data_IF_716908290483
#
_entry.id   IF_716908290483
#
_cell.length_a   1.000
_cell.length_b   1.000
_cell.length_c   1.000
_cell.angle_alpha   90.00
_cell.angle_beta   90.00
_cell.angle_gamma   90.00
#
_symmetry.space_group_name_H-M   'P 1'
#
loop_
_entity.id
_entity.type
_entity.pdbx_description
1 polymer ?
#
# COMPACT_ATOMS: atom_id res chain seq x y z
N UNK A 1 -29.20 2.99 9.86
CA UNK A 1 -28.91 2.78 11.19
C UNK A 1 -29.90 1.52 11.08
N UNK A 2 -28.57 0.33 11.06
CA UNK A 2 -29.28 -1.07 11.22
C UNK A 2 -28.26 -1.80 11.73
N UNK A 3 -28.24 -2.33 12.68
CA UNK A 3 -27.31 -2.89 13.54
C UNK A 3 -27.39 -4.13 13.21
N UNK A 4 -26.54 -4.79 12.85
CA UNK A 4 -26.45 -6.52 12.58
C UNK A 4 -25.68 -7.17 14.08
N UNK A 5 -26.66 -7.36 14.96
CA UNK A 5 -26.41 -8.44 16.26
C UNK A 5 -26.19 -9.73 16.00
N UNK A 6 -24.76 -9.72 16.29
CA UNK A 6 -24.36 -11.24 16.27
C UNK A 6 -24.89 -12.31 16.92
N UNK A 7 -25.41 -12.98 16.75
CA UNK A 7 -26.02 -13.99 18.07
C UNK A 7 -25.46 -15.25 18.37
N UNK A 8 -24.61 -15.21 19.58
CA UNK A 8 -24.15 -16.32 20.14
C UNK A 8 -24.99 -17.74 20.40
N UNK A 9 -25.20 -18.42 19.49
CA UNK A 9 -25.65 -19.92 20.35
C UNK A 9 -24.77 -20.45 21.29
N UNK A 10 -25.17 -20.61 22.12
CA UNK A 10 -24.68 -21.80 23.17
C UNK A 10 -25.59 -22.91 23.65
N UNK A 11 -25.35 -23.45 22.50
CA UNK A 11 -26.39 -24.83 23.20
C UNK A 11 -25.96 -25.64 24.02
N UNK A 12 -26.58 -25.13 25.18
CA UNK A 12 -26.67 -25.89 26.43
C UNK A 12 -27.38 -27.74 26.10
N UNK A 13 -26.68 -28.65 25.76
CA UNK A 13 -26.64 -29.83 25.76
C UNK A 13 -26.79 -30.31 27.67
N UNK A 14 -27.91 -30.52 27.78
CA UNK A 14 -28.55 -31.04 29.21
C UNK A 14 -28.66 -32.83 28.68
N UNK A 15 -27.24 -33.39 29.19
CA UNK A 15 -27.78 -34.70 28.93
C UNK A 15 -27.83 -35.33 29.98
N UNK A 16 -29.05 -35.83 31.14
CA UNK A 16 -29.31 -36.42 32.02
C UNK A 16 -29.80 -38.25 31.28
N UNK A 17 -28.69 -38.70 32.30
CA UNK A 17 -28.83 -40.53 31.76
C UNK A 17 -28.05 -41.77 32.70
N UNK A 18 -27.89 -41.66 33.91
CA UNK A 18 -27.00 -42.63 34.06
C UNK A 18 -26.57 -43.65 33.58
N UNK A 19 -25.34 -44.33 33.41
CA UNK A 19 -25.15 -45.40 33.84
C UNK A 19 -23.20 -45.51 33.95
N UNK A 20 -22.96 -46.37 34.80
CA UNK A 20 -21.55 -46.74 35.28
C UNK A 20 -20.75 -47.49 34.01
N UNK A 21 -19.96 -47.00 34.05
CA UNK A 21 -18.80 -46.99 33.00
C UNK A 21 -17.95 -46.60 32.26
N UNK A 22 -18.44 -44.68 32.03
CA UNK A 22 -17.78 -44.16 31.03
C UNK A 22 -16.87 -43.16 31.29
N UNK A 23 -16.16 -43.43 32.59
CA UNK A 23 -14.78 -42.21 33.04
C UNK A 23 -14.00 -42.72 32.74
N UNK A 24 -13.89 -43.44 31.86
CA UNK A 24 -11.77 -44.06 31.52
C UNK A 24 -11.84 -43.15 30.18
N UNK A 25 -13.12 -43.56 29.17
CA UNK A 25 -13.11 -42.85 28.45
C UNK A 25 -13.19 -41.57 27.96
N UNK A 26 -14.03 -40.84 28.28
CA UNK A 26 -13.94 -39.41 28.54
C UNK A 26 -13.11 -38.89 29.06
N UNK A 27 -12.13 -39.15 30.06
CA UNK A 27 -11.14 -38.26 30.49
C UNK A 27 -9.96 -39.26 28.94
N UNK A 28 -9.65 -39.89 28.70
CA UNK A 28 -9.21 -40.36 27.04
C UNK A 28 -9.12 -39.20 26.34
N UNK A 29 -10.75 -38.75 26.28
CA UNK A 29 -11.30 -37.94 24.63
C UNK A 29 -10.60 -36.54 25.14
N UNK A 30 -10.87 -36.15 26.70
CA UNK A 30 -10.74 -34.69 27.11
C UNK A 30 -8.90 -34.35 26.87
N UNK A 31 -8.51 -35.48 27.17
CA UNK A 31 -6.75 -35.87 27.27
C UNK A 31 -6.35 -35.29 25.92
N UNK A 32 -7.12 -36.20 24.55
CA UNK A 32 -7.05 -36.27 22.90
C UNK A 32 -7.28 -34.87 22.41
N UNK A 33 -8.85 -34.26 22.97
CA UNK A 33 -9.10 -33.01 22.34
C UNK A 33 -8.10 -31.65 22.98
N UNK A 34 -7.45 -32.15 24.37
CA UNK A 34 -6.53 -30.70 25.02
C UNK A 34 -5.18 -30.99 24.13
N UNK A 35 -4.65 -31.84 23.73
CA UNK A 35 -3.48 -32.18 22.94
C UNK A 35 -3.97 -31.83 21.49
N UNK A 36 -4.61 -32.26 20.84
CA UNK A 36 -5.39 -31.71 19.60
C UNK A 36 -5.39 -30.02 19.35
N UNK A 37 -5.82 -29.46 20.79
CA UNK A 37 -5.73 -28.40 20.32
C UNK A 37 -4.50 -27.45 21.07
N UNK A 38 -3.47 -28.10 21.75
CA UNK A 38 -2.23 -27.73 22.03
C UNK A 38 -1.57 -27.72 20.47
N UNK A 39 -1.52 -28.62 19.48
CA UNK A 39 -0.51 -28.75 18.48
C UNK A 39 -1.39 -27.79 17.37
N UNK A 40 -3.16 -27.36 17.57
CA UNK A 40 -3.31 -26.70 16.17
C UNK A 40 -2.32 -25.05 17.08
N UNK A 41 -2.51 -24.85 18.36
CA UNK A 41 -2.03 -23.90 18.95
C UNK A 41 -0.77 -23.42 18.28
N UNK A 42 -0.06 -24.32 18.69
CA UNK A 42 1.47 -24.59 18.40
C UNK A 42 1.51 -24.38 16.75
N UNK A 43 0.87 -24.89 15.79
CA UNK A 43 1.12 -24.68 14.23
C UNK A 43 0.52 -23.06 13.92
N UNK A 44 -0.55 -22.37 14.81
CA UNK A 44 -0.77 -20.99 14.54
C UNK A 44 0.35 -20.48 15.08
N UNK A 45 0.75 -20.31 16.27
CA UNK A 45 2.27 -19.51 16.58
C UNK A 45 3.49 -19.82 15.76
N UNK A 46 3.35 -21.26 14.84
CA UNK A 46 4.62 -21.19 13.84
C UNK A 46 4.19 -20.12 13.10
N UNK A 47 3.03 -20.55 12.33
CA UNK A 47 2.36 -19.75 11.09
C UNK A 47 2.52 -18.41 11.10
N UNK A 48 1.99 -17.73 12.63
CA UNK A 48 2.19 -16.22 12.55
C UNK A 48 4.18 -15.52 12.55
N UNK A 49 4.69 -16.51 13.56
CA UNK A 49 6.14 -16.10 13.22
C UNK A 49 6.93 -16.58 12.01
N UNK A 50 6.07 -17.76 11.00
CA UNK A 50 7.08 -17.10 9.85
C UNK A 50 6.24 -16.37 8.81
N UNK A 51 4.74 -15.78 9.04
CA UNK A 51 4.19 -14.68 8.55
C UNK A 51 5.67 -13.64 8.92
N UNK A 52 5.43 -12.94 10.28
CA UNK A 52 6.19 -12.27 10.84
C UNK A 52 7.59 -11.83 10.07
N UNK A 53 8.24 -13.03 9.65
CA UNK A 53 10.02 -13.17 9.37
C UNK A 53 9.27 -12.99 7.80
N UNK A 54 8.52 -13.63 6.99
CA UNK A 54 8.20 -13.10 5.60
C UNK A 54 8.07 -11.40 5.35
N UNK A 55 7.14 -10.95 6.36
CA UNK A 55 6.58 -9.24 6.27
C UNK A 55 8.39 -8.49 6.55
N UNK A 56 9.15 -8.94 7.33
CA UNK A 56 10.06 -8.46 7.80
C UNK A 56 11.08 -8.47 6.12
N UNK A 57 11.29 -9.93 5.83
CA UNK A 57 11.90 -9.99 4.33
C UNK A 57 11.69 -8.96 3.63
N UNK A 58 10.17 -8.06 3.44
CA UNK A 58 9.78 -7.88 2.59
C UNK A 58 9.53 -6.05 2.73
N UNK A 59 10.20 -6.08 3.69
CA UNK A 59 10.17 -4.68 4.43
C UNK A 59 11.74 -4.25 4.26
N UNK A 60 12.65 -5.12 3.57
CA UNK A 60 13.99 -5.33 3.39
C UNK A 60 14.25 -4.28 2.34
N UNK A 61 15.40 -3.65 1.92
CA UNK A 61 15.95 -3.25 0.61
C UNK A 61 15.80 -4.64 -0.02
N UNK A 62 16.49 -4.48 -1.54
CA UNK A 62 17.04 -5.73 -2.37
C UNK A 62 17.61 -5.92 -2.06
N UNK A 63 19.08 -5.82 -1.52
CA UNK A 63 20.18 -6.25 -0.46
C UNK A 63 20.38 -6.78 0.47
N UNK A 64 18.81 -6.98 1.21
CA UNK A 64 18.61 -7.09 2.72
C UNK A 64 19.21 -6.06 3.58
N UNK A 65 19.76 -4.86 3.06
CA UNK A 65 19.34 -3.81 4.12
C UNK A 65 17.94 -3.04 4.68
N UNK A 66 18.19 -2.89 5.86
CA UNK A 66 17.73 -1.70 6.63
C UNK A 66 17.09 -0.51 6.40
N UNK A 67 16.32 0.01 4.95
CA UNK A 67 16.65 1.59 5.18
C UNK A 67 15.47 2.32 5.63
N UNK A 68 15.96 3.48 6.15
CA UNK A 68 14.76 4.12 7.37
C UNK A 68 14.39 5.17 6.01
N UNK A 69 12.72 5.27 6.43
CA UNK A 69 12.12 6.66 5.35
C UNK A 69 12.71 7.73 5.85
N UNK A 70 12.82 8.65 5.10
CA UNK A 70 13.28 9.80 4.72
C UNK A 70 12.19 10.93 6.06
N UNK A 71 12.60 11.76 6.49
CA UNK A 71 11.50 12.59 7.42
C UNK A 71 10.39 13.59 6.13
N UNK A 72 9.53 13.24 6.57
CA UNK A 72 8.00 13.95 5.33
C UNK A 72 8.69 15.38 4.92
N UNK A 73 9.23 16.13 5.84
CA UNK A 73 9.36 17.61 5.21
C UNK A 73 10.58 17.55 4.60
N UNK A 74 11.48 16.63 4.56
CA UNK A 74 12.29 16.54 3.50
C UNK A 74 11.41 16.55 1.69
N UNK A 75 10.87 15.63 1.88
CA UNK A 75 10.26 15.34 0.83
C UNK A 75 8.86 16.63 0.64
N UNK A 76 8.62 17.18 1.53
CA UNK A 76 8.09 18.35 1.21
C UNK A 76 8.59 19.59 0.62
N UNK A 77 10.32 19.56 0.94
CA UNK A 77 10.89 20.35 0.48
C UNK A 77 11.14 20.11 -0.99
N UNK A 78 10.62 19.13 -1.90
CA UNK A 78 11.30 18.45 -3.22
C UNK A 78 9.73 18.79 -3.72
N UNK A 79 8.25 19.43 -3.49
CA UNK A 79 7.27 19.47 -3.81
C UNK A 79 7.60 21.08 -4.75
N UNK A 80 6.62 21.09 -5.92
CA UNK A 80 7.34 21.89 -6.17
C UNK A 80 6.08 23.37 -6.67
N UNK A 81 6.60 24.63 -6.76
CA UNK A 81 5.71 25.65 -7.09
C UNK A 81 5.55 25.91 -8.40
N UNK A 82 4.56 25.95 -8.74
CA UNK A 82 3.92 25.59 -10.11
C UNK A 82 2.98 27.32 -10.82
N UNK A 83 3.78 28.01 -11.38
CA UNK A 83 3.00 29.22 -11.83
C UNK A 83 1.97 29.03 -12.29
N UNK A 84 0.61 29.87 -11.97
CA UNK A 84 -0.78 29.76 -12.03
C UNK A 84 -1.28 28.72 -11.69
N UNK A 85 -0.97 27.54 -10.75
CA UNK A 85 -1.34 27.13 -9.78
C UNK A 85 -1.40 27.42 -8.62
N UNK A 86 -2.57 27.35 -7.96
CA UNK A 86 -2.58 27.71 -6.43
C UNK A 86 -2.30 26.56 -5.76
N UNK A 87 -1.55 26.61 -4.73
CA UNK A 87 -0.36 25.61 -4.53
C UNK A 87 -1.41 25.56 -2.67
N UNK A 88 -1.96 24.01 -2.51
CA UNK A 88 -2.26 23.98 -0.64
C UNK A 88 -1.40 23.70 -0.28
N UNK A 89 -1.06 23.48 1.38
CA UNK A 89 -0.73 23.36 2.19
C UNK A 89 -0.04 22.28 2.13
N UNK A 90 1.15 21.99 1.94
CA UNK A 90 1.70 20.21 2.21
C UNK A 90 1.35 19.68 3.51
N UNK A 91 1.34 18.30 3.19
CA UNK A 91 0.40 17.39 4.28
C UNK A 91 1.91 16.62 4.49
N UNK A 92 1.80 15.51 5.44
CA UNK A 92 2.97 14.77 5.62
C UNK A 92 2.88 13.68 6.56
N UNK A 93 3.56 12.45 6.69
CA UNK A 93 3.04 11.43 7.35
C UNK A 93 4.02 10.37 7.13
N UNK A 94 4.45 9.76 8.38
CA UNK A 94 5.45 8.69 8.20
C UNK A 94 4.98 7.82 9.39
N UNK A 95 5.35 6.16 8.60
CA UNK A 95 4.62 5.03 9.53
C UNK A 95 5.84 4.30 9.80
N UNK A 96 6.19 3.86 11.04
CA UNK A 96 7.19 2.86 10.84
C UNK A 96 6.89 1.63 11.70
N UNK A 97 5.92 0.61 11.74
CA UNK A 97 5.01 0.07 12.64
C UNK A 97 3.78 -0.34 11.65
N UNK A 98 3.29 -1.25 10.78
CA UNK A 98 3.87 -2.24 10.13
C UNK A 98 4.93 -2.33 9.27
N UNK A 99 4.39 -0.99 8.38
CA UNK A 99 5.63 -0.74 7.41
C UNK A 99 5.80 0.53 7.34
N UNK A 100 7.47 -0.09 7.00
CA UNK A 100 7.69 2.16 7.31
C UNK A 100 7.49 2.58 6.11
N UNK A 101 7.67 3.63 6.00
CA UNK A 101 7.04 4.90 4.61
C UNK A 101 7.23 6.15 4.84
N UNK A 102 7.60 7.03 4.64
CA UNK A 102 7.13 8.71 4.67
C UNK A 102 6.39 8.77 3.63
N UNK A 103 5.54 10.38 3.93
CA UNK A 103 5.22 10.62 2.51
C UNK A 103 4.58 11.97 2.64
N UNK A 104 4.54 12.89 1.56
CA UNK A 104 4.30 13.79 1.49
C UNK A 104 3.20 13.96 0.24
N UNK A 105 1.95 15.49 0.40
CA UNK A 105 0.99 15.05 -0.44
C UNK A 105 0.95 16.64 -0.74
N UNK A 106 0.52 17.34 -1.80
CA UNK A 106 -0.12 18.74 -2.08
C UNK A 106 -0.77 18.27 -3.01
N UNK A 107 -1.66 19.46 -3.53
CA UNK A 107 -3.08 19.74 -4.30
C UNK A 107 -2.65 21.46 -5.12
N UNK A 108 -2.87 21.37 -6.13
CA UNK A 108 -2.60 22.10 -7.36
C UNK A 108 -4.33 22.55 -7.54
N UNK A 109 -4.73 23.90 -7.72
CA UNK A 109 -6.12 23.96 -8.66
C UNK A 109 -5.45 25.42 -9.24
N UNK A 110 -6.66 25.29 -10.60
CA UNK A 110 -6.72 26.15 -11.61
C UNK A 110 -8.14 26.05 -11.77
N UNK A 111 -8.92 27.27 -11.87
CA UNK A 111 -10.09 27.19 -12.47
C UNK A 111 -10.91 26.28 -12.00
N UNK A 112 -11.16 25.17 -12.85
CA UNK A 112 -11.89 23.90 -12.45
C UNK A 112 -10.84 22.63 -12.05
N UNK A 113 -9.66 22.67 -12.30
CA UNK A 113 -8.65 21.81 -12.78
C UNK A 113 -7.94 21.71 -11.36
N UNK A 114 -7.81 20.38 -10.78
CA UNK A 114 -7.29 20.07 -9.16
C UNK A 114 -6.41 18.98 -9.82
N UNK A 115 -5.10 18.97 -9.49
CA UNK A 115 -3.86 18.30 -9.34
C UNK A 115 -3.27 17.81 -8.10
N UNK A 116 -3.54 16.03 -7.65
CA UNK A 116 -2.85 15.99 -6.57
C UNK A 116 -1.69 15.35 -6.68
N UNK A 117 -0.40 15.79 -6.38
CA UNK A 117 1.01 15.17 -5.88
C UNK A 117 1.36 14.62 -4.74
N UNK A 118 1.32 13.59 -5.09
CA UNK A 118 2.02 12.34 -3.70
C UNK A 118 3.06 12.03 -4.23
N UNK A 119 4.41 11.93 -2.98
CA UNK A 119 5.91 11.56 -3.16
C UNK A 119 5.31 10.33 -2.00
N UNK A 120 6.18 9.05 -2.35
CA UNK A 120 6.31 8.36 -1.20
C UNK A 120 7.81 7.69 -0.84
N UNK A 121 8.35 7.78 0.15
CA UNK A 121 9.72 7.15 0.31
C UNK A 121 9.21 5.76 0.92
N UNK A 122 9.31 4.58 0.00
CA UNK A 122 8.89 3.38 0.52
C UNK A 122 9.88 3.11 1.20
N UNK A 123 10.79 3.59 1.53
CA UNK A 123 12.12 2.79 2.53
C UNK A 123 12.86 1.33 1.65
N UNK A 124 12.77 1.50 0.47
CA UNK A 124 13.04 1.02 -0.57
C UNK A 124 12.09 -0.84 -0.40
N UNK A 125 11.32 -0.99 0.43
CA UNK A 125 10.37 -2.14 0.55
C UNK A 125 9.57 -2.65 -0.50
N UNK A 126 9.90 -3.83 -0.89
CA UNK A 126 9.55 -4.36 -2.12
C UNK A 126 7.61 -4.72 -1.81
N UNK A 127 7.30 -4.81 -0.44
CA UNK A 127 5.43 -4.47 -0.01
C UNK A 127 5.29 -3.41 -0.92
N UNK A 128 5.94 -2.42 -0.59
CA UNK A 128 5.09 -0.99 -1.39
C UNK A 128 5.43 -0.78 -2.87
N UNK A 129 6.23 -1.62 -3.45
CA UNK A 129 6.83 -1.12 -4.80
C UNK A 129 6.48 -2.76 -5.63
N UNK A 130 6.37 -3.91 -5.13
CA UNK A 130 5.89 -4.73 -5.65
C UNK A 130 4.90 -4.71 -7.13
N UNK A 131 3.73 -4.36 -6.63
CA UNK A 131 2.47 -4.13 -7.75
C UNK A 131 2.93 -3.68 -8.72
N UNK A 132 3.54 -2.44 -8.75
CA UNK A 132 3.82 -1.57 -9.54
C UNK A 132 5.14 -1.80 -9.96
N UNK A 133 5.91 -2.34 -9.88
CA UNK A 133 7.12 -3.08 -10.38
C UNK A 133 6.96 -4.69 -11.55
N UNK A 134 5.40 -4.95 -10.80
CA UNK A 134 5.12 -5.80 -11.84
C UNK A 134 4.62 -5.76 -13.15
N UNK A 135 3.83 -4.41 -12.94
CA UNK A 135 2.90 -3.64 -13.98
C UNK A 135 3.63 -3.29 -15.18
N UNK A 136 4.81 -2.58 -14.51
CA UNK A 136 5.48 -1.95 -14.87
C UNK A 136 7.05 -3.06 -16.05
N UNK A 137 6.82 -4.22 -15.35
CA UNK A 137 8.04 -4.91 -16.18
C UNK A 137 7.06 -6.11 -17.46
N UNK A 138 5.71 -5.97 -16.93
CA UNK A 138 5.09 -6.62 -17.70
C UNK A 138 4.86 -5.38 -19.18
N UNK A 139 5.28 -4.48 -19.49
CA UNK A 139 4.83 -3.51 -20.08
C UNK A 139 3.63 -3.65 -20.70
N UNK A 140 2.63 -3.97 -19.74
CA UNK A 140 1.04 -3.36 -19.52
C UNK A 140 0.92 -2.42 -20.58
N UNK A 141 -0.73 -2.34 -21.84
CA UNK A 141 -1.05 -1.58 -21.79
C UNK A 141 -2.57 -1.78 -22.54
N UNK A 142 -3.57 -1.03 -21.89
CA UNK A 142 -5.04 -1.31 -22.91
C UNK A 142 -5.31 0.01 -23.13
N UNK A 143 -6.07 -0.35 -24.37
CA UNK A 143 -6.78 0.74 -24.62
C UNK A 143 -8.55 1.02 -24.06
N UNK A 144 -9.13 1.64 -24.39
CA UNK A 144 -10.82 1.25 -24.44
C UNK A 144 -11.19 2.75 -25.40
N UNK A 145 -12.66 2.52 -25.49
CA UNK A 145 -13.00 3.78 -26.08
C UNK A 145 -12.89 5.08 -25.64
N UNK A 146 -12.87 5.37 -24.55
CA UNK A 146 -12.86 6.14 -23.48
C UNK A 146 -11.49 6.41 -22.84
N UNK A 147 -10.29 5.78 -22.83
CA UNK A 147 -9.23 6.43 -22.59
C UNK A 147 -7.84 5.17 -22.41
N UNK A 148 -7.04 5.05 -21.72
CA UNK A 148 -6.11 4.13 -21.55
C UNK A 148 -5.45 4.03 -20.51
N UNK A 149 -4.59 2.79 -20.34
CA UNK A 149 -3.64 2.82 -19.17
C UNK A 149 -2.36 1.93 -19.74
N UNK A 150 -1.35 2.56 -19.17
CA UNK A 150 -0.27 1.77 -20.04
C UNK A 150 1.20 2.24 -19.28
N UNK A 151 2.23 1.34 -19.14
CA UNK A 151 3.26 0.90 -18.67
C UNK A 151 4.10 1.93 -19.53
N UNK A 152 5.05 2.54 -19.05
CA UNK A 152 5.50 3.80 -19.88
C UNK A 152 7.07 4.27 -19.27
N UNK A 153 7.60 5.19 -19.52
CA UNK A 153 8.56 6.11 -19.36
C UNK A 153 8.26 7.47 -18.62
N UNK A 154 8.62 8.37 -17.86
CA UNK A 154 7.76 9.50 -17.30
C UNK A 154 8.96 9.88 -17.12
N UNK A 155 9.52 11.56 -17.47
CA UNK A 155 10.65 11.95 -17.00
C UNK A 155 12.65 10.93 -17.10
N UNK A 156 12.33 10.65 -17.67
CA UNK A 156 13.59 9.30 -17.66
C UNK A 156 13.22 7.85 -16.88
N UNK A 157 11.91 7.93 -15.80
CA UNK A 157 12.10 7.24 -14.75
C UNK A 157 11.12 5.72 -15.42
N UNK A 158 11.24 4.28 -14.96
CA UNK A 158 9.68 3.60 -14.94
C UNK A 158 8.30 4.41 -14.62
N UNK A 159 7.72 4.13 -15.23
CA UNK A 159 6.50 4.98 -14.99
C UNK A 159 5.03 4.28 -15.61
N UNK A 160 3.76 5.07 -15.20
CA UNK A 160 2.60 4.32 -16.26
C UNK A 160 1.98 6.09 -16.33
N UNK A 161 0.80 5.47 -17.09
CA UNK A 161 -0.42 6.80 -17.35
C UNK A 161 -0.79 5.84 -17.11
N UNK A 162 -2.41 6.75 -16.97
CA UNK A 162 -4.18 6.46 -17.12
C UNK A 162 -4.72 7.59 -17.42
N UNK A 163 -5.43 7.46 -18.40
CA UNK A 163 -6.38 8.32 -19.00
C UNK A 163 -7.95 7.67 -19.28
N UNK A 164 -8.97 8.76 -18.51
CA UNK A 164 -9.83 8.55 -19.05
C UNK A 164 -10.88 10.11 -19.48
N UNK A 165 -11.21 9.96 -20.86
CA UNK A 165 -11.87 11.21 -21.28
C UNK A 165 -13.13 11.56 -20.84
N UNK A 166 -14.07 10.68 -20.49
CA UNK A 166 -15.12 10.96 -19.79
C UNK A 166 -15.01 11.55 -18.59
N UNK A 167 -14.08 10.61 -17.68
CA UNK A 167 -14.03 11.48 -16.24
C UNK A 167 -13.28 12.80 -16.08
N UNK A 168 -12.51 12.75 -17.17
CA UNK A 168 -11.53 14.30 -17.52
C UNK A 168 -10.72 14.00 -16.82
N UNK A 169 -9.79 12.39 -16.38
CA UNK A 169 -9.09 12.04 -14.95
C UNK A 169 -7.94 11.65 -16.17
N UNK A 170 -6.51 12.29 -15.56
CA UNK A 170 -5.04 11.89 -16.03
C UNK A 170 -4.79 10.92 -14.50
N UNK A 171 -4.07 9.54 -14.33
CA UNK A 171 -3.19 9.79 -13.44
C UNK A 171 -1.99 9.32 -13.96
N UNK A 172 -0.48 9.89 -13.83
CA UNK A 172 0.86 9.00 -14.21
C UNK A 172 1.66 9.22 -12.89
N UNK A 173 2.66 7.95 -12.79
CA UNK A 173 2.71 7.70 -11.78
C UNK A 173 4.51 7.24 -12.28
N UNK A 174 5.56 7.45 -11.49
CA UNK A 174 6.51 7.08 -11.62
C UNK A 174 7.40 6.80 -10.52
N UNK A 175 8.53 5.31 -10.30
CA UNK A 175 9.60 5.52 -9.17
C UNK A 175 11.21 5.49 -9.67
N UNK A 176 11.05 6.61 -8.51
CA UNK A 176 12.87 7.00 -8.54
C UNK A 176 13.53 6.35 -7.88
N UNK A 177 15.00 6.21 -8.24
CA UNK A 177 15.55 5.28 -7.77
C UNK A 177 15.50 3.89 -7.39
N UNK A 178 14.19 3.84 -7.34
CA UNK A 178 13.62 2.05 -6.39
C UNK A 178 13.23 2.48 -5.42
N UNK A 179 13.25 3.54 -5.40
CA UNK A 179 12.53 4.19 -3.69
C UNK A 179 11.87 5.11 -3.25
N UNK A 180 11.50 5.89 -3.99
CA UNK A 180 10.66 6.73 -4.01
C UNK A 180 9.46 6.67 -5.11
N UNK A 181 8.40 6.61 -4.95
CA UNK A 181 7.11 6.59 -5.89
C UNK A 181 6.10 7.97 -5.95
N UNK A 182 6.31 8.58 -7.02
CA UNK A 182 5.72 9.80 -7.29
C UNK A 182 4.56 9.64 -8.05
N UNK A 183 3.29 10.04 -7.70
CA UNK A 183 1.83 9.89 -7.84
C UNK A 183 0.94 11.15 -8.38
N UNK A 184 0.62 11.57 -9.50
CA UNK A 184 -0.01 12.80 -9.72
C UNK A 184 -0.76 12.39 -10.32
N UNK A 185 -2.31 12.50 -9.94
CA UNK A 185 -4.19 12.45 -10.03
C UNK A 185 -4.21 13.86 -10.49
N UNK A 186 -4.87 13.80 -11.70
CA UNK A 186 -5.65 15.07 -12.11
C UNK A 186 -6.81 15.25 -12.33
N UNK A 187 -7.87 15.74 -12.18
CA UNK A 187 -9.13 15.88 -12.42
C UNK A 187 -9.65 17.09 -13.45
N UNK A 188 -10.33 16.99 -14.06
CA UNK A 188 -10.26 18.10 -15.12
C UNK A 188 -9.30 18.86 -15.85
N UNK A 189 -8.80 18.02 -16.31
CA UNK A 189 -7.33 18.09 -16.70
C UNK A 189 -6.73 16.99 -17.56
N UNK A 190 -5.57 17.19 -18.37
CA UNK A 190 -4.90 15.88 -19.74
C UNK A 190 -3.50 15.74 -18.69
N UNK A 191 -3.11 14.94 -19.42
CA UNK A 191 -2.19 13.69 -19.12
C UNK A 191 -0.98 14.83 -19.70
N UNK A 192 -0.78 15.75 -20.50
CA UNK A 192 0.19 16.33 -20.71
C UNK A 192 0.26 17.72 -19.61
N UNK A 193 -0.55 17.99 -18.90
CA UNK A 193 -0.14 18.95 -17.70
C UNK A 193 -0.47 18.77 -16.67
N UNK A 194 -0.50 17.19 -16.12
CA UNK A 194 -0.28 16.08 -15.25
C UNK A 194 1.50 15.58 -15.28
N UNK A 195 2.03 15.65 -16.57
CA UNK A 195 3.43 15.52 -16.97
C UNK A 195 4.39 16.59 -16.84
N UNK A 196 3.71 17.53 -17.20
CA UNK A 196 4.51 19.19 -17.26
C UNK A 196 4.66 19.37 -15.60
N UNK A 197 3.73 19.12 -14.61
CA UNK A 197 3.72 19.55 -13.16
C UNK A 197 4.68 18.36 -12.93
N UNK A 198 5.19 17.07 -13.50
CA UNK A 198 5.70 16.20 -12.88
C UNK A 198 7.42 16.69 -13.52
N UNK A 199 7.08 17.47 -14.46
CA UNK A 199 8.64 17.48 -14.97
C UNK A 199 9.02 19.13 -14.24
N UNK A 200 8.50 19.76 -13.45
CA UNK A 200 8.57 20.71 -12.37
C UNK A 200 9.00 20.19 -10.95
N UNK A 201 9.36 18.68 -10.48
CA UNK A 201 9.94 18.22 -9.50
C UNK A 201 11.31 18.13 -9.99
N UNK A 202 12.20 18.09 -8.98
CA UNK A 202 13.85 18.10 -9.10
C UNK A 202 13.96 16.58 -8.93
N UNK A 203 13.72 14.93 -9.69
CA UNK A 203 13.70 14.35 -9.51
C UNK A 203 15.45 13.95 -9.04
N UNK A 204 16.08 14.56 -9.12
CA UNK A 204 17.54 14.44 -8.57
C UNK A 204 17.87 14.30 -7.29
N UNK A 205 17.38 15.86 -7.23
CA UNK A 205 17.38 15.82 -5.46
C UNK A 205 16.84 15.13 -4.72
N UNK A 206 15.29 14.54 -5.19
CA UNK A 206 13.92 13.40 -5.06
C UNK A 206 15.51 12.11 -4.25
N UNK A 207 16.24 12.08 -5.24
CA UNK A 207 17.11 10.50 -5.63
C UNK A 207 18.13 10.81 -4.42
N UNK A 208 18.51 11.91 -4.33
CA UNK A 208 19.84 11.86 -3.44
C UNK A 208 19.26 11.96 -1.97
N UNK A 209 18.05 12.16 -1.16
CA UNK A 209 17.66 12.00 -0.20
C UNK A 209 18.31 10.86 0.31
N UNK A 210 18.31 10.51 1.82
CA UNK A 210 19.00 9.52 2.67
C UNK A 210 18.50 9.12 4.07
#
# INVERSE_FOLDING_TARGET
MRAFGIYCLIAMFTVAGAACGGKKEEAKQAEQSAQQAGKAAQEIAKGMEQFGNAMQQLQKGPNGENVEPVDFKALQGVLPTVSGWEREEPKGESMTVPVKFSQAETAYTKDEARIELKIVDTAMSSMLTMPYQMFLMTGYSTKTDTGYEKATKVAGQPGWEKWDSEAKRAEVGLIVGKRFMVTVDGSNTDVKTVQDLIGKIDLGKLASLK
#
